data_IF_750871435899
#
_entry.id   IF_750871435899
#
_cell.length_a   1.000
_cell.length_b   1.000
_cell.length_c   1.000
_cell.angle_alpha   90.00
_cell.angle_beta   90.00
_cell.angle_gamma   90.00
#
_symmetry.space_group_name_H-M   'P 1'
#
loop_
_entity.id
_entity.type
_entity.pdbx_description
1 polymer ?
#
# COMPACT_ATOMS: atom_id res chain seq x y z
N UNK A 1 61.29 -6.25 49.63
CA UNK A 1 62.06 -7.46 49.14
C UNK A 1 60.93 -7.93 47.83
N UNK A 2 61.80 -8.04 46.81
CA UNK A 2 60.73 -7.93 45.45
C UNK A 2 60.08 -9.15 45.33
N UNK A 3 59.21 -9.22 43.88
CA UNK A 3 58.16 -10.09 43.31
C UNK A 3 58.11 -9.30 41.76
N UNK A 4 58.17 -10.11 40.65
CA UNK A 4 58.11 -9.58 39.41
C UNK A 4 56.87 -9.86 39.11
N UNK A 5 56.26 -8.88 38.21
CA UNK A 5 55.46 -8.83 36.87
C UNK A 5 55.22 -9.07 35.88
N UNK A 6 55.53 -10.82 35.21
CA UNK A 6 55.54 -11.20 33.89
C UNK A 6 54.96 -10.53 32.82
N UNK A 7 55.12 -9.50 31.91
CA UNK A 7 54.81 -9.32 30.32
C UNK A 7 54.66 -10.56 29.42
N UNK A 8 53.37 -10.87 28.86
CA UNK A 8 53.39 -11.78 27.60
C UNK A 8 52.67 -11.02 26.65
N UNK A 9 53.33 -10.50 25.81
CA UNK A 9 52.96 -9.74 24.28
C UNK A 9 52.33 -11.02 23.19
N UNK A 10 51.33 -11.42 22.66
CA UNK A 10 50.67 -11.59 21.44
C UNK A 10 51.05 -10.77 20.48
N UNK A 11 51.72 -11.68 19.36
CA UNK A 11 52.07 -11.50 17.71
C UNK A 11 50.93 -11.94 17.12
N UNK A 12 50.23 -10.82 15.99
CA UNK A 12 49.56 -10.93 15.38
C UNK A 12 50.18 -11.23 13.85
N UNK A 13 49.99 -12.61 13.12
CA UNK A 13 50.45 -13.07 11.76
C UNK A 13 49.53 -13.65 11.33
N UNK A 14 49.19 -13.09 10.03
CA UNK A 14 48.15 -13.34 8.88
C UNK A 14 48.75 -14.34 8.05
N UNK A 15 48.13 -15.31 7.35
CA UNK A 15 47.79 -15.83 5.83
C UNK A 15 46.96 -16.96 5.45
N UNK A 16 46.13 -15.82 4.10
CA UNK A 16 45.46 -17.39 3.47
C UNK A 16 46.75 -18.11 2.46
N UNK A 17 46.12 -18.61 1.33
CA UNK A 17 45.05 -19.23 1.04
C UNK A 17 45.40 -20.76 0.25
N UNK A 18 45.01 -22.14 0.55
CA UNK A 18 45.09 -22.94 -0.74
C UNK A 18 44.27 -23.31 -1.07
N UNK A 19 43.83 -23.65 -1.75
CA UNK A 19 42.63 -24.75 -2.09
C UNK A 19 43.50 -25.99 -2.36
N UNK A 20 42.60 -27.14 -2.57
CA UNK A 20 42.89 -28.99 -3.37
C UNK A 20 41.73 -29.56 -3.63
N UNK A 21 41.30 -30.02 -4.01
CA UNK A 21 40.89 -31.51 -4.95
C UNK A 21 39.82 -31.90 -3.85
N UNK A 22 38.68 -32.12 -4.61
CA UNK A 22 37.79 -32.85 -5.46
C UNK A 22 37.83 -34.08 -4.46
N UNK A 23 36.40 -34.71 -4.22
CA UNK A 23 35.91 -36.24 -3.65
C UNK A 23 34.45 -35.80 -3.32
N UNK A 24 33.58 -36.70 -3.99
CA UNK A 24 31.90 -36.91 -4.28
C UNK A 24 31.58 -37.28 -2.64
N UNK A 25 30.61 -36.44 -2.29
CA UNK A 25 29.26 -37.16 -1.69
C UNK A 25 29.03 -36.89 0.10
N UNK A 26 28.24 -36.75 0.54
CA UNK A 26 27.47 -36.12 1.82
C UNK A 26 26.96 -34.71 2.17
N UNK A 27 25.64 -34.99 2.27
CA UNK A 27 24.83 -34.40 1.85
C UNK A 27 24.71 -33.00 3.72
N UNK A 28 24.72 -31.61 2.68
CA UNK A 28 24.23 -30.56 3.61
C UNK A 28 22.87 -30.36 3.22
N UNK A 29 21.66 -30.65 4.02
CA UNK A 29 20.64 -30.38 3.74
C UNK A 29 20.65 -28.37 5.02
N UNK A 30 20.93 -27.59 3.22
CA UNK A 30 21.03 -25.96 3.90
C UNK A 30 19.81 -25.68 2.58
N UNK A 31 18.91 -26.14 3.28
CA UNK A 31 17.37 -25.34 3.07
C UNK A 31 16.88 -24.81 3.94
N UNK A 32 17.53 -23.71 3.38
CA UNK A 32 17.75 -22.15 4.27
C UNK A 32 17.47 -20.87 3.30
N UNK A 33 17.46 -21.49 1.65
CA UNK A 33 17.46 -20.08 0.61
C UNK A 33 16.00 -20.60 0.20
N UNK A 34 15.14 -19.26 -0.02
CA UNK A 34 14.04 -19.46 -0.54
C UNK A 34 14.40 -19.66 -2.13
N UNK A 35 14.01 -20.39 -2.92
CA UNK A 35 13.88 -20.69 -4.41
C UNK A 35 13.59 -19.22 -5.14
N UNK A 36 14.22 -18.52 -5.81
CA UNK A 36 13.93 -17.25 -6.41
C UNK A 36 13.49 -17.94 -7.51
N UNK A 37 12.37 -18.75 -8.01
CA UNK A 37 11.95 -18.82 -9.08
C UNK A 37 10.42 -17.25 -9.19
N UNK A 38 10.60 -17.43 -10.59
CA UNK A 38 9.56 -16.05 -10.88
C UNK A 38 8.00 -17.04 -10.70
N UNK A 39 7.34 -17.14 -9.91
CA UNK A 39 5.92 -18.03 -9.63
C UNK A 39 5.04 -17.81 -10.91
N UNK A 40 4.57 -18.62 -11.13
CA UNK A 40 3.41 -18.10 -12.08
C UNK A 40 2.17 -18.58 -11.37
N UNK A 41 1.28 -17.86 -10.52
CA UNK A 41 0.22 -18.16 -10.06
C UNK A 41 -0.93 -18.45 -10.35
N UNK A 42 -1.38 -18.57 -11.69
CA UNK A 42 -2.76 -19.24 -12.58
C UNK A 42 -1.65 -20.08 -13.27
N UNK A 43 -0.72 -21.29 -13.11
CA UNK A 43 -0.48 -21.95 -14.09
C UNK A 43 -0.79 -23.48 -13.38
N UNK A 44 -1.24 -24.13 -12.14
CA UNK A 44 -1.11 -25.09 -11.50
C UNK A 44 -0.09 -25.59 -11.33
N UNK A 45 1.44 -25.05 -11.12
CA UNK A 45 2.31 -25.76 -10.90
C UNK A 45 3.44 -25.14 -10.14
N UNK A 46 3.80 -25.85 -9.21
CA UNK A 46 4.71 -25.12 -8.07
C UNK A 46 6.32 -24.70 -8.90
N UNK A 47 6.44 -23.36 -8.94
CA UNK A 47 7.26 -22.93 -9.77
C UNK A 47 8.78 -22.69 -9.53
N UNK A 48 8.44 -22.80 -8.11
CA UNK A 48 9.70 -22.63 -7.28
C UNK A 48 10.12 -23.85 -6.46
N UNK A 49 9.14 -24.53 -6.51
CA UNK A 49 9.55 -26.00 -5.98
C UNK A 49 9.34 -26.26 -4.33
N UNK A 50 8.63 -25.30 -3.89
CA UNK A 50 8.35 -25.42 -1.78
C UNK A 50 6.87 -26.37 -1.90
N UNK A 51 6.63 -26.84 -2.33
CA UNK A 51 5.65 -27.67 -2.39
C UNK A 51 3.84 -27.13 -2.21
N UNK A 52 3.85 -25.81 -2.81
CA UNK A 52 2.86 -25.11 -2.69
C UNK A 52 2.53 -24.49 -4.40
N UNK A 53 1.18 -24.27 -4.96
CA UNK A 53 0.70 -24.11 -6.37
C UNK A 53 0.10 -22.63 -6.37
N UNK A 54 -0.07 -21.45 -7.26
CA UNK A 54 -0.72 -20.97 -7.52
C UNK A 54 -1.11 -19.83 -6.22
N UNK A 55 -2.80 -19.50 -6.64
CA UNK A 55 -3.00 -18.68 -4.48
C UNK A 55 -2.99 -19.46 -3.77
N UNK A 56 -2.07 -20.77 -3.54
CA UNK A 56 -1.98 -21.87 -2.02
C UNK A 56 -0.94 -21.25 -2.31
N UNK A 57 0.39 -20.55 -2.70
CA UNK A 57 1.42 -20.19 -2.86
C UNK A 57 1.28 -18.90 -1.67
N UNK A 58 2.05 -18.49 -0.69
CA UNK A 58 2.30 -17.02 -0.02
C UNK A 58 3.18 -16.44 -1.33
N UNK A 59 4.03 -16.77 -2.37
CA UNK A 59 4.53 -15.91 -2.96
C UNK A 59 3.78 -15.60 -4.29
N UNK A 60 2.57 -16.07 -4.32
CA UNK A 60 1.27 -15.79 -5.16
C UNK A 60 0.42 -14.49 -4.69
N UNK A 61 0.93 -14.15 -2.93
CA UNK A 61 -0.19 -13.34 -2.34
C UNK A 61 -0.16 -12.48 -3.19
N UNK A 62 -1.57 -12.04 -3.54
CA UNK A 62 -2.20 -10.35 -4.15
C UNK A 62 -1.76 -10.32 -5.84
N UNK A 63 -1.54 -11.37 -6.01
CA UNK A 63 -0.73 -11.91 -7.79
C UNK A 63 -1.88 -12.41 -8.61
N UNK A 64 -2.22 -11.79 -9.87
CA UNK A 64 -2.89 -12.11 -10.73
C UNK A 64 -4.60 -12.65 -9.90
N UNK A 65 -4.96 -11.70 -9.15
CA UNK A 65 -6.41 -11.76 -8.60
C UNK A 65 -6.29 -12.64 -7.24
N UNK A 66 -4.86 -13.54 -6.77
CA UNK A 66 -4.82 -14.47 -5.71
C UNK A 66 -5.33 -13.11 -4.52
N UNK A 67 -5.96 -13.84 -3.33
CA UNK A 67 -6.14 -13.17 -2.50
C UNK A 67 -4.95 -13.06 -1.69
N UNK A 68 -4.88 -11.50 -0.41
CA UNK A 68 -3.65 -11.06 0.22
C UNK A 68 -3.52 -11.44 1.39
N UNK A 69 -2.29 -12.30 1.29
CA UNK A 69 -2.09 -12.83 3.18
C UNK A 69 -1.49 -11.97 4.04
N UNK A 70 -1.73 -11.35 4.75
CA UNK A 70 -1.33 -10.14 6.39
C UNK A 70 -0.59 -9.00 5.36
N UNK A 71 -0.04 -9.32 4.32
CA UNK A 71 0.41 -8.04 4.01
C UNK A 71 0.61 -7.52 2.00
N UNK A 72 0.10 -7.20 1.16
CA UNK A 72 1.27 -6.93 0.18
C UNK A 72 1.03 -5.67 -0.74
N UNK A 73 2.45 -5.32 -1.05
CA UNK A 73 2.17 -3.79 -2.22
C UNK A 73 1.73 -5.00 -3.17
N UNK A 74 0.06 -4.29 -3.46
CA UNK A 74 -0.13 -4.55 -5.02
C UNK A 74 -0.15 -3.62 -5.76
N UNK A 75 1.14 -3.80 -6.89
CA UNK A 75 1.31 -2.85 -8.19
C UNK A 75 0.69 -3.01 -8.67
N UNK A 76 -0.33 -1.76 -9.24
CA UNK A 76 -1.08 -1.67 -10.62
C UNK A 76 -0.40 -2.13 -11.35
N UNK A 77 -0.61 -2.96 -12.56
CA UNK A 77 0.21 -3.48 -13.91
C UNK A 77 0.85 -2.18 -14.02
N UNK A 78 -0.39 -1.00 -14.94
CA UNK A 78 0.07 0.17 -15.11
C UNK A 78 -0.65 1.40 -14.12
N UNK A 79 -0.05 2.66 -14.23
CA UNK A 79 -0.37 3.38 -13.35
C UNK A 79 -2.20 3.48 -14.09
N UNK A 80 -3.14 4.18 -13.06
CA UNK A 80 -4.36 4.26 -13.31
C UNK A 80 -4.74 5.59 -13.38
N UNK A 81 -4.95 6.81 -14.23
CA UNK A 81 -5.46 7.82 -14.23
C UNK A 81 -6.91 8.11 -13.50
N UNK A 82 -6.62 8.88 -12.44
CA UNK A 82 -8.00 9.27 -11.86
C UNK A 82 -9.13 9.93 -12.12
N UNK A 83 -10.07 9.85 -12.21
CA UNK A 83 -11.53 10.26 -13.35
C UNK A 83 -10.81 11.99 -12.66
N UNK A 84 -11.25 12.16 -13.93
CA UNK A 84 -10.74 14.32 -13.51
C UNK A 84 -11.77 15.25 -13.24
N UNK A 85 -12.18 14.54 -12.11
CA UNK A 85 -13.33 15.58 -11.17
C UNK A 85 -14.29 16.18 -12.30
N UNK A 86 -14.82 15.07 -13.48
CA UNK A 86 -15.83 15.29 -14.19
C UNK A 86 -16.09 14.27 -14.74
N UNK A 87 -17.51 13.82 -13.86
CA UNK A 87 -17.89 12.67 -13.91
C UNK A 87 -19.41 12.12 -13.33
N UNK A 88 -20.06 11.45 -14.30
CA UNK A 88 -21.24 10.32 -13.17
C UNK A 88 -20.87 9.28 -12.66
N UNK A 89 -20.78 9.76 -11.40
CA UNK A 89 -19.98 8.45 -10.08
C UNK A 89 -21.22 7.48 -10.51
N UNK A 90 -20.71 6.05 -9.69
CA UNK A 90 -21.35 5.03 -10.67
C UNK A 90 -22.93 4.82 -9.88
N UNK A 91 -23.31 5.52 -8.76
CA UNK A 91 -24.28 6.12 -7.94
C UNK A 91 -24.94 7.39 -8.57
N UNK A 92 -24.35 8.19 -9.15
CA UNK A 92 -24.99 9.44 -9.16
C UNK A 92 -24.39 9.88 -10.46
N UNK A 93 -25.22 11.31 -11.09
CA UNK A 93 -25.36 11.20 -12.58
C UNK A 93 -25.11 13.06 -12.40
N UNK A 94 -25.71 13.75 -11.07
CA UNK A 94 -25.65 15.13 -10.99
C UNK A 94 -25.79 15.62 -9.45
N UNK A 95 -25.66 16.44 -9.17
CA UNK A 95 -24.92 16.94 -7.78
C UNK A 95 -26.65 16.99 -7.24
N UNK A 96 -27.45 17.01 -7.74
CA UNK A 96 -29.20 16.69 -7.23
C UNK A 96 -29.26 15.58 -6.40
N UNK A 97 -28.78 14.51 -6.82
CA UNK A 97 -29.17 13.08 -6.69
C UNK A 97 -28.17 13.24 -5.02
N UNK A 98 -27.02 13.99 -4.96
CA UNK A 98 -26.10 13.43 -3.31
C UNK A 98 -26.87 14.78 -2.45
N UNK A 99 -27.90 13.99 -2.23
CA UNK A 99 -29.14 14.11 -1.04
C UNK A 99 -28.52 13.51 0.42
N UNK A 100 -27.86 12.27 0.11
CA UNK A 100 -27.77 11.39 1.01
C UNK A 100 -25.82 11.06 1.75
N UNK A 101 -25.58 11.89 2.18
CA UNK A 101 -23.94 11.94 2.64
C UNK A 101 -23.33 10.82 2.24
N UNK A 102 -24.08 9.45 2.78
CA UNK A 102 -23.49 8.28 2.72
C UNK A 102 -23.44 7.30 1.58
N UNK A 103 -24.15 7.98 0.14
CA UNK A 103 -23.86 7.95 -1.11
C UNK A 103 -22.86 7.53 -1.27
N UNK A 104 -22.44 6.72 -1.82
CA UNK A 104 -20.86 6.09 -2.61
C UNK A 104 -20.55 7.14 -3.70
N UNK A 105 -19.53 7.65 -3.65
CA UNK A 105 -19.07 8.50 -4.55
C UNK A 105 -19.87 10.19 -4.71
N UNK A 106 -20.61 10.73 -3.82
CA UNK A 106 -21.29 12.00 -3.32
C UNK A 106 -20.28 13.22 -2.28
N UNK A 107 -19.27 13.16 -2.53
CA UNK A 107 -18.40 14.02 -1.91
C UNK A 107 -19.06 15.51 -1.83
N UNK A 108 -18.98 15.63 -0.75
CA UNK A 108 -19.64 17.01 -0.18
C UNK A 108 -20.53 18.02 -1.08
N UNK A 109 -21.29 16.57 -1.27
CA UNK A 109 -22.78 16.92 -2.55
C UNK A 109 -22.74 17.12 -3.78
N UNK A 110 -21.53 16.91 -3.99
CA UNK A 110 -20.90 17.19 -5.58
C UNK A 110 -20.83 15.32 -5.78
N UNK A 111 -21.52 15.46 -7.21
CA UNK A 111 -20.94 13.88 -7.99
C UNK A 111 -19.85 13.82 -8.83
N UNK A 112 -19.25 12.80 -8.26
CA UNK A 112 -18.10 12.80 -9.03
C UNK A 112 -17.85 11.38 -9.19
N UNK A 113 -16.81 10.93 -10.54
CA UNK A 113 -16.45 9.77 -10.69
C UNK A 113 -15.01 9.54 -9.83
N UNK A 114 -15.14 8.38 -9.08
CA UNK A 114 -14.62 7.85 -8.25
C UNK A 114 -13.16 6.87 -9.13
N UNK A 115 -12.40 6.73 -8.74
CA UNK A 115 -11.29 5.47 -8.75
C UNK A 115 -11.83 4.61 -7.47
N UNK A 116 -11.38 3.29 -7.79
CA UNK A 116 -12.50 1.95 -6.90
C UNK A 116 -11.27 1.02 -6.96
N UNK A 117 -10.73 0.47 -6.20
CA UNK A 117 -9.56 -0.75 -6.13
C UNK A 117 -9.34 -1.45 -5.21
N UNK A 118 -10.28 -2.78 -5.45
CA UNK A 118 -10.39 -3.77 -3.99
C UNK A 118 -8.94 -4.73 -3.88
N UNK A 119 -8.71 -4.48 -2.99
CA UNK A 119 -7.97 -6.11 -2.18
C UNK A 119 -8.96 -7.63 -1.48
N UNK A 120 -8.99 -8.55 -1.24
CA UNK A 120 -9.39 -9.64 -0.71
C UNK A 120 -8.87 -10.15 0.07
N UNK A 121 -8.83 -9.77 1.36
CA UNK A 121 -8.01 -10.47 2.40
C UNK A 121 -8.43 -11.50 3.03
N UNK A 122 -7.38 -12.59 3.65
CA UNK A 122 -7.61 -13.64 3.63
C UNK A 122 -6.47 -14.18 4.90
N UNK A 123 -6.93 -14.52 5.38
CA UNK A 123 -5.35 -15.51 6.68
C UNK A 123 -5.60 -15.25 7.85
N UNK A 124 -6.52 -14.90 7.77
CA UNK A 124 -6.78 -14.33 9.66
C UNK A 124 -7.94 -15.36 10.00
N UNK A 125 -8.44 -15.94 10.97
CA UNK A 125 -9.12 -16.71 11.63
C UNK A 125 -10.64 -16.74 11.80
N UNK A 126 -11.08 -17.37 11.31
CA UNK A 126 -12.61 -17.15 10.72
C UNK A 126 -13.54 -16.29 11.45
N UNK A 127 -14.04 -15.34 11.02
CA UNK A 127 -15.00 -14.20 11.65
C UNK A 127 -14.23 -13.26 12.27
N UNK A 128 -13.15 -13.16 11.88
CA UNK A 128 -11.85 -12.28 13.15
C UNK A 128 -12.22 -10.55 12.49
N UNK A 129 -12.15 -10.00 13.78
CA UNK A 129 -12.22 -8.88 13.87
C UNK A 129 -11.08 -7.77 14.43
N UNK A 130 -10.82 -6.59 13.31
CA UNK A 130 -10.07 -5.64 14.43
C UNK A 130 -10.52 -5.56 15.17
N UNK A 131 -9.98 -5.77 16.56
CA UNK A 131 -10.53 -5.34 18.20
C UNK A 131 -9.31 -4.19 18.09
N UNK A 132 -8.08 -4.45 17.99
CA UNK A 132 -7.40 -3.79 18.69
C UNK A 132 -6.91 -2.72 16.98
N UNK A 133 -7.16 -1.62 16.62
CA UNK A 133 -6.70 -0.80 15.59
C UNK A 133 -5.44 -0.69 15.69
N UNK A 134 -4.65 -0.60 16.44
CA UNK A 134 -3.06 -0.68 15.95
C UNK A 134 -2.50 -2.13 15.34
N UNK A 135 -2.99 -2.80 15.19
CA UNK A 135 -2.88 -4.50 14.39
C UNK A 135 -3.03 -3.62 12.76
N UNK A 136 -3.99 -2.95 12.51
CA UNK A 136 -3.75 -2.18 10.93
C UNK A 136 -2.54 -1.46 11.19
N UNK A 137 -1.18 -1.75 11.03
CA UNK A 137 0.16 -0.86 10.93
C UNK A 137 -0.03 0.38 9.59
N UNK A 138 -0.03 0.28 8.62
CA UNK A 138 0.02 1.22 7.52
C UNK A 138 -1.26 0.92 6.68
N UNK A 139 -1.65 1.96 5.73
CA UNK A 139 -2.48 2.16 4.30
C UNK A 139 -1.19 3.01 3.54
N UNK A 140 -1.25 2.54 2.40
CA UNK A 140 -0.07 3.21 1.57
C UNK A 140 -1.22 3.38 0.21
N UNK A 141 -0.63 4.67 -0.37
CA UNK A 141 -0.14 5.36 -1.90
C UNK A 141 0.36 5.43 -2.52
N UNK A 142 1.32 4.94 -3.76
CA UNK A 142 2.03 5.24 -4.41
C UNK A 142 1.32 6.34 -5.77
N UNK A 143 1.35 7.17 -5.26
CA UNK A 143 0.99 8.27 -6.77
C UNK A 143 1.30 9.68 -6.91
N UNK A 144 0.53 10.20 -7.73
CA UNK A 144 1.05 11.56 -7.90
C UNK A 144 -0.61 12.18 -8.47
N UNK A 145 -0.73 13.99 -8.21
CA UNK A 145 -1.66 14.77 -8.51
C UNK A 145 -1.60 15.94 -8.54
N UNK A 146 -1.70 16.93 -9.55
CA UNK A 146 -1.44 18.18 -9.21
C UNK A 146 -2.11 19.34 -8.20
N UNK A 147 -3.01 18.59 -7.53
CA UNK A 147 -3.55 19.98 -6.39
C UNK A 147 -4.40 18.88 -5.45
N UNK A 148 -3.58 18.50 -4.06
CA UNK A 148 -3.44 17.47 -3.12
C UNK A 148 -5.18 18.01 -2.92
N UNK A 149 -5.88 19.43 -2.75
CA UNK A 149 -6.81 20.15 -1.91
C UNK A 149 -8.19 18.76 -2.97
N UNK A 150 -8.03 19.02 -3.87
CA UNK A 150 -8.81 18.11 -5.07
C UNK A 150 -9.43 16.90 -4.42
N UNK A 151 -8.33 15.92 -4.04
CA UNK A 151 -8.73 14.62 -3.56
C UNK A 151 -9.66 14.28 -2.05
N UNK A 152 -10.75 13.61 -2.06
CA UNK A 152 -11.16 12.53 -1.11
C UNK A 152 -10.56 11.17 -1.06
N UNK A 153 -9.84 10.69 -0.58
CA UNK A 153 -9.03 9.27 -0.40
C UNK A 153 -9.68 8.39 0.97
N UNK A 154 -10.30 7.37 0.66
CA UNK A 154 -11.10 6.21 1.46
C UNK A 154 -10.84 5.54 1.73
N UNK A 155 -10.54 4.71 2.43
CA UNK A 155 -10.23 2.79 2.57
C UNK A 155 -11.65 2.58 3.42
N UNK A 156 -12.45 1.70 2.33
CA UNK A 156 -13.47 1.21 2.76
C UNK A 156 -13.45 -0.36 3.16
N UNK A 157 -13.68 -0.93 4.78
CA UNK A 157 -13.72 -2.36 5.02
C UNK A 157 -14.32 -3.17 4.77
N UNK A 158 -14.94 -4.42 5.07
CA UNK A 158 -15.39 -5.72 4.39
C UNK A 158 -16.86 -5.65 4.98
N UNK A 159 -17.16 -4.88 5.95
CA UNK A 159 -17.99 -4.34 6.44
C UNK A 159 -19.10 -3.42 6.01
N UNK A 160 -18.33 -2.52 5.33
CA UNK A 160 -18.83 -1.39 4.56
C UNK A 160 -18.93 0.20 5.46
N UNK A 161 -18.08 0.04 6.67
CA UNK A 161 -17.47 1.29 7.26
C UNK A 161 -16.54 2.36 6.55
N UNK A 162 -16.78 3.29 5.81
CA UNK A 162 -15.23 4.24 5.86
C UNK A 162 -14.42 4.77 6.59
N UNK A 163 -13.46 4.91 6.21
CA UNK A 163 -12.49 5.26 6.84
C UNK A 163 -11.73 6.56 6.39
N UNK A 164 -11.79 7.36 6.50
CA UNK A 164 -11.08 8.70 5.63
C UNK A 164 -9.92 9.33 6.07
N UNK A 165 -9.02 8.74 4.87
CA UNK A 165 -7.38 9.12 4.97
C UNK A 165 -7.18 10.65 4.48
N UNK A 166 -7.43 10.75 3.70
CA UNK A 166 -7.69 12.38 3.07
C UNK A 166 -8.90 13.01 2.61
N UNK A 167 -9.26 13.91 3.08
CA UNK A 167 -10.85 14.56 3.15
C UNK A 167 -10.37 15.83 2.29
N UNK A 168 -11.32 16.37 1.20
CA UNK A 168 -11.29 17.41 0.23
C UNK A 168 -12.12 18.18 1.54
N UNK A 169 -12.06 19.56 1.50
CA UNK A 169 -12.28 20.38 2.22
C UNK A 169 -12.79 21.77 1.47
N UNK A 170 -12.63 22.17 0.25
CA UNK A 170 -12.55 23.28 -0.84
C UNK A 170 -11.26 23.42 -1.72
N UNK A 171 -11.96 24.20 -2.97
CA UNK A 171 -10.97 24.52 -3.85
C UNK A 171 -9.70 26.01 -3.11
N UNK A 172 -9.30 25.98 -2.10
CA UNK A 172 -9.35 26.84 -1.30
C UNK A 172 -7.85 26.69 -0.80
N UNK A 173 -6.36 27.58 -1.19
CA UNK A 173 -5.52 27.30 -0.59
C UNK A 173 -4.43 27.47 -2.06
N UNK A 174 -3.17 27.40 -1.32
CA UNK A 174 -1.76 26.72 -2.44
C UNK A 174 -2.24 25.81 -3.12
N UNK A 175 -1.23 25.66 -4.35
CA UNK A 175 -1.30 24.67 -5.40
C UNK A 175 -0.22 23.95 -4.77
N UNK A 176 -0.70 22.27 -4.15
CA UNK A 176 0.44 21.42 -3.08
C UNK A 176 0.08 20.60 -3.84
N UNK A 177 0.96 19.66 -4.59
CA UNK A 177 1.21 18.67 -5.88
C UNK A 177 0.88 17.33 -4.60
N UNK A 178 1.01 16.25 -5.52
CA UNK A 178 1.36 14.93 -5.06
C UNK A 178 2.82 14.43 -5.93
N UNK A 179 4.04 13.75 -5.48
CA UNK A 179 5.07 13.50 -6.71
C UNK A 179 5.65 14.39 -7.65
N UNK A 180 5.96 14.20 -8.60
CA UNK A 180 6.29 14.73 -9.27
C UNK A 180 5.10 15.11 -10.77
N UNK A 181 3.75 15.51 -10.29
CA UNK A 181 2.66 15.40 -10.98
C UNK A 181 3.19 16.17 -12.29
N UNK A 182 2.24 15.62 -13.77
CA UNK A 182 2.41 16.26 -15.06
C UNK A 182 1.75 17.33 -15.38
N UNK A 183 1.78 18.44 -14.68
CA UNK A 183 0.46 19.54 -15.15
C UNK A 183 0.54 20.05 -16.14
N UNK A 184 1.39 19.72 -17.07
CA UNK A 184 1.41 20.61 -18.71
C UNK A 184 1.03 19.47 -19.77
N UNK A 185 0.25 18.23 -19.45
CA UNK A 185 -0.29 17.73 -20.20
C UNK A 185 -1.64 17.96 -20.74
N UNK A 186 -2.63 17.46 -21.47
CA UNK A 186 -3.74 17.94 -21.89
C UNK A 186 -4.81 17.20 -21.08
N UNK A 187 -5.80 17.68 -20.32
CA UNK A 187 -6.46 17.34 -19.36
C UNK A 187 -7.70 16.03 -20.42
N UNK A 188 -7.44 16.02 -21.09
CA UNK A 188 -8.40 14.91 -22.12
C UNK A 188 -7.76 13.94 -22.36
N UNK A 189 -6.48 13.86 -22.28
CA UNK A 189 -5.59 13.03 -22.31
C UNK A 189 -4.00 13.05 -21.36
N UNK A 190 -4.42 12.89 -19.95
CA UNK A 190 -3.32 12.93 -19.02
C UNK A 190 -2.09 11.93 -19.78
N UNK A 191 -1.06 11.94 -19.11
CA UNK A 191 -0.04 11.68 -18.90
C UNK A 191 0.87 11.33 -17.74
N UNK A 192 0.71 9.94 -16.99
CA UNK A 192 1.33 10.31 -15.76
C UNK A 192 2.53 10.80 -15.93
N UNK A 193 3.18 11.46 -14.62
CA UNK A 193 3.68 11.70 -13.98
C UNK A 193 4.65 10.50 -13.01
N UNK A 194 5.59 11.59 -11.93
CA UNK A 194 6.47 10.33 -11.21
C UNK A 194 5.62 10.01 -10.03
N UNK A 195 4.70 9.03 -9.83
CA UNK A 195 4.07 8.69 -8.59
C UNK A 195 5.41 8.72 -7.36
N UNK A 196 4.69 9.09 -5.76
CA UNK A 196 5.75 9.25 -4.91
C UNK A 196 4.79 8.42 -3.56
N UNK A 197 5.60 7.64 -2.67
CA UNK A 197 4.76 7.24 -1.96
C UNK A 197 4.23 8.20 -0.60
N UNK A 198 3.06 7.68 -0.35
CA UNK A 198 2.12 8.34 0.77
C UNK A 198 1.87 7.32 1.85
N UNK A 199 2.19 7.28 2.92
CA UNK A 199 1.47 6.01 3.96
C UNK A 199 0.81 7.15 5.00
N UNK A 200 -0.64 6.01 5.53
CA UNK A 200 -0.91 6.11 6.87
C UNK A 200 -1.14 5.83 8.08
N UNK A 201 -0.26 6.52 8.90
CA UNK A 201 0.26 5.21 10.20
C UNK A 201 -0.66 6.23 11.18
N UNK A 202 -0.58 5.59 12.23
CA UNK A 202 -1.07 6.04 13.78
C UNK A 202 -0.06 7.02 14.87
N UNK A 203 1.15 6.80 14.14
CA UNK A 203 2.61 7.64 14.74
C UNK A 203 2.22 9.01 13.85
N UNK A 204 2.00 9.38 12.54
CA UNK A 204 2.16 10.24 12.10
C UNK A 204 1.60 11.54 12.65
N UNK A 205 2.01 12.82 12.45
CA UNK A 205 1.94 13.91 13.25
C UNK A 205 0.53 14.80 12.26
N UNK A 206 1.23 14.96 10.97
CA UNK A 206 0.58 15.72 10.14
C UNK A 206 -0.28 15.45 9.07
N UNK A 207 -1.68 15.96 8.86
CA UNK A 207 -2.68 15.21 7.58
C UNK A 207 -1.74 15.79 6.63
N UNK A 208 -2.33 15.83 4.98
CA UNK A 208 -1.77 16.14 4.03
C UNK A 208 -1.61 17.63 3.36
N UNK A 209 -2.92 18.51 4.40
CA UNK A 209 -3.16 19.81 4.51
C UNK A 209 -2.34 20.18 5.82
N UNK A 210 -1.79 19.93 6.59
CA UNK A 210 -0.95 20.45 7.68
C UNK A 210 0.45 20.34 7.50
N UNK A 211 1.19 19.10 7.00
CA UNK A 211 2.35 18.92 6.86
C UNK A 211 3.10 20.31 6.09
N UNK A 212 4.10 20.55 6.09
CA UNK A 212 4.97 21.06 5.95
C UNK A 212 5.59 20.63 4.14
N UNK A 213 5.48 21.44 3.20
CA UNK A 213 6.06 21.16 1.80
C UNK A 213 7.22 21.18 1.43
N UNK A 214 7.84 20.61 0.60
CA UNK A 214 9.09 20.99 -0.07
C UNK A 214 9.15 21.80 -1.63
N UNK A 215 9.85 22.50 -2.53
CA UNK A 215 10.10 23.08 -3.60
C UNK A 215 10.60 22.04 -4.45
N UNK A 216 10.20 21.52 -5.27
CA UNK A 216 10.93 20.84 -6.08
C UNK A 216 11.37 21.05 -7.69
N UNK A 217 11.49 22.61 -7.47
CA UNK A 217 12.18 23.31 -8.95
C UNK A 217 10.34 23.67 -9.62
N UNK A 218 9.47 23.53 -9.42
CA UNK A 218 8.35 23.74 -9.75
C UNK A 218 6.95 24.03 -8.59
N UNK A 219 5.51 23.74 -8.67
CA UNK A 219 4.76 24.03 -7.25
C UNK A 219 5.26 23.27 -6.22
N UNK A 220 5.47 23.46 -5.34
CA UNK A 220 5.45 23.12 -4.00
C UNK A 220 4.58 21.22 -4.14
N UNK A 221 5.25 19.93 -3.41
CA UNK A 221 4.90 19.36 -3.57
C UNK A 221 4.93 18.70 -1.71
N UNK A 222 3.82 18.02 -1.73
CA UNK A 222 3.91 17.23 -0.17
C UNK A 222 5.39 16.20 -0.14
N UNK A 223 6.08 15.93 0.64
CA UNK A 223 7.28 15.05 0.65
C UNK A 223 6.52 13.76 1.04
N UNK A 224 7.22 12.65 -0.15
CA UNK A 224 6.93 10.94 0.12
C UNK A 224 7.15 10.92 1.70
N UNK A 225 6.15 9.90 2.89
CA UNK A 225 6.34 9.87 3.70
C UNK A 225 4.92 9.32 4.58
N UNK A 226 5.10 9.27 5.90
CA UNK A 226 3.80 8.84 6.69
C UNK A 226 2.93 10.08 7.28
N UNK A 227 2.00 10.04 7.12
CA UNK A 227 0.58 11.24 7.41
C UNK A 227 -0.41 10.57 7.96
N UNK A 228 -0.45 11.49 9.15
CA UNK A 228 -2.02 11.70 9.87
C UNK A 228 -3.18 11.18 8.68
N UNK A 229 -4.19 10.31 9.27
CA UNK A 229 -5.79 10.42 8.88
C UNK A 229 -6.48 11.11 8.77
N UNK A 230 -7.46 11.51 8.54
CA UNK A 230 -8.57 12.39 8.79
C UNK A 230 -9.41 11.92 9.95
N UNK A 231 -9.76 10.19 9.69
CA UNK A 231 -10.59 9.63 10.53
C UNK A 231 -9.38 8.90 12.08
N UNK A 232 -10.18 8.79 13.39
CA UNK A 232 -9.36 8.31 14.04
C UNK A 232 -9.40 6.31 13.60
N UNK A 233 -8.06 5.97 13.61
CA UNK A 233 -7.94 4.78 13.14
C UNK A 233 -8.84 4.02 13.96
N UNK A 234 -9.78 4.24 15.75
CA UNK A 234 -10.71 3.84 16.12
C UNK A 234 -12.14 3.39 15.47
N UNK A 235 -12.04 3.99 14.33
CA UNK A 235 -13.49 3.81 13.42
C UNK A 235 -13.09 2.55 12.63
N UNK A 236 -11.74 2.21 12.65
CA UNK A 236 -11.66 0.42 12.08
C UNK A 236 -11.84 -0.54 13.04
N UNK A 237 -12.26 -0.17 14.23
CA UNK A 237 -12.64 -1.16 15.86
C UNK A 237 -13.91 -1.89 15.08
N UNK A 238 -13.92 -2.99 15.35
CA UNK A 238 -14.91 -4.25 14.90
C UNK A 238 -14.97 -4.65 13.49
N UNK A 239 -13.86 -3.94 12.77
CA UNK A 239 -13.79 -4.44 10.84
C UNK A 239 -13.52 -6.09 10.55
N UNK A 240 -14.34 -6.44 9.81
CA UNK A 240 -13.84 -7.87 9.03
C UNK A 240 -12.51 -7.51 9.12
N UNK A 241 -11.28 -8.46 9.08
CA UNK A 241 -10.27 -8.74 8.62
C UNK A 241 -10.28 -9.29 7.48
N UNK A 242 -10.84 -10.80 7.13
CA UNK A 242 -10.77 -11.09 6.30
C UNK A 242 -11.95 -10.66 5.08
N UNK A 243 -11.71 -10.42 3.96
CA UNK A 243 -12.79 -9.68 3.22
C UNK A 243 -12.26 -8.97 2.09
N UNK A 244 -13.57 -8.57 1.47
CA UNK A 244 -13.19 -6.74 0.43
C UNK A 244 -12.98 -5.69 1.22
N UNK A 245 -11.32 -5.47 1.36
CA UNK A 245 -11.00 -4.36 1.45
C UNK A 245 -11.15 -3.43 -0.02
N UNK A 246 -11.59 -1.97 0.27
CA UNK A 246 -11.77 -1.28 -1.08
C UNK A 246 -10.93 0.05 -0.73
N UNK A 247 -9.83 0.57 -1.76
CA UNK A 247 -9.64 2.11 -2.06
C UNK A 247 -10.46 3.32 -2.61
N UNK A 248 -10.55 4.46 -2.04
CA UNK A 248 -11.61 4.63 -3.19
C UNK A 248 -10.98 6.24 -2.92
N UNK A 249 -10.59 6.49 -4.04
CA UNK A 249 -10.11 8.15 -4.68
C UNK A 249 -10.89 8.29 -5.42
N UNK A 250 -10.86 9.93 -5.30
CA UNK A 250 -12.61 11.22 -5.69
C UNK A 250 -11.43 12.34 -5.72
N UNK A 251 -11.05 12.57 -7.05
CA UNK A 251 -10.80 14.16 -7.62
C UNK A 251 -12.42 14.87 -7.94
N UNK A 252 -11.85 15.75 -6.83
CA UNK A 252 -13.43 16.75 -7.07
C UNK A 252 -13.12 18.51 -8.27
N UNK A 253 -12.02 18.31 -9.07
CA UNK A 253 -11.58 19.22 -9.59
C UNK A 253 -11.61 18.89 -11.26
N UNK A 254 -11.73 19.11 -12.42
CA UNK A 254 -11.31 18.62 -13.54
C UNK A 254 -10.32 20.40 -14.28
N UNK A 255 -9.74 20.17 -13.44
CA UNK A 255 -8.53 21.35 -14.13
C UNK A 255 -7.16 20.60 -13.53
N UNK A 256 -7.60 19.90 -12.55
CA UNK A 256 -5.80 19.23 -12.38
C UNK A 256 -6.42 17.56 -12.42
N UNK A 257 -5.36 17.13 -12.49
CA UNK A 257 -5.27 15.20 -12.71
C UNK A 257 -4.17 14.72 -12.13
N UNK A 258 -4.16 13.33 -11.61
CA UNK A 258 -3.46 12.78 -11.78
C UNK A 258 -3.62 11.05 -11.90
N UNK A 259 -2.91 10.04 -11.54
CA UNK A 259 -2.24 8.69 -11.41
C UNK A 259 -2.20 8.04 -10.25
N UNK A 260 -2.75 6.53 -9.64
CA UNK A 260 -2.63 6.24 -8.97
C UNK A 260 -1.64 5.01 -9.31
N UNK A 261 -0.15 4.22 -9.15
CA UNK A 261 0.64 3.25 -9.19
C UNK A 261 0.41 2.24 -8.39
N UNK A 262 0.14 2.60 -7.29
CA UNK A 262 -0.28 1.05 -6.72
C UNK A 262 -1.11 1.74 -4.98
N UNK A 263 -1.41 0.62 -4.05
CA UNK A 263 -1.82 1.38 -2.91
C UNK A 263 -1.13 -0.30 -1.66
N UNK A 264 -1.31 0.12 -0.69
CA UNK A 264 -1.41 -1.63 -0.26
C UNK A 264 -2.19 -1.14 2.20
N UNK A 265 -2.31 -2.13 2.17
CA UNK A 265 -2.66 -2.41 3.69
C UNK A 265 -1.97 -3.12 4.22
N UNK A 266 -1.39 -2.83 5.06
CA UNK A 266 -0.29 -3.76 6.31
C UNK A 266 -1.08 -3.91 7.29
N UNK A 267 -1.32 -5.50 7.23
CA UNK A 267 -1.47 -5.99 9.00
C UNK A 267 -0.38 -5.99 9.46
N UNK A 268 -0.64 -6.37 11.23
CA UNK A 268 0.16 -6.86 12.15
C UNK A 268 0.54 -8.49 11.87
N UNK A 269 1.84 -8.98 11.44
CA UNK A 269 1.61 -10.57 11.11
C UNK A 269 1.40 -11.37 11.63
N UNK A 270 1.51 -11.06 13.31
CA UNK A 270 0.59 -11.78 14.48
C UNK A 270 -0.33 -12.08 14.29
N UNK A 271 -1.55 -11.11 13.19
CA UNK A 271 -3.08 -11.55 13.33
C UNK A 271 -3.02 -12.93 12.24
N UNK A 272 -2.28 -13.29 11.54
CA UNK A 272 -2.22 -13.92 10.22
C UNK A 272 -2.12 -15.42 11.05
N UNK A 273 -2.77 -16.83 10.67
CA UNK A 273 -3.14 -17.73 11.13
C UNK A 273 -2.79 -18.75 9.84
N UNK A 274 -3.21 -18.41 8.80
CA UNK A 274 -2.71 -19.34 7.99
C UNK A 274 -2.75 -19.30 6.42
N UNK A 275 -2.61 -18.98 5.34
CA UNK A 275 -2.90 -18.43 4.30
C UNK A 275 -2.91 -19.46 3.27
N UNK A 276 -2.94 -20.75 3.56
CA UNK A 276 -3.76 -21.93 2.64
C UNK A 276 -4.93 -21.96 2.44
N UNK A 277 -5.67 -20.92 2.78
CA UNK A 277 -6.83 -21.22 2.66
C UNK A 277 -7.50 -21.91 1.21
N UNK A 278 -8.20 -22.58 1.27
CA UNK A 278 -9.00 -22.71 -0.36
C UNK A 278 -10.14 -21.57 -0.35
N UNK A 279 -10.23 -21.31 -1.93
CA UNK A 279 -10.54 -20.39 -2.81
C UNK A 279 -11.90 -21.18 -2.88
N UNK A 280 -12.74 -21.05 -1.79
CA UNK A 280 -14.41 -22.19 -2.26
C UNK A 280 -15.42 -20.76 -2.52
N UNK A 281 -15.81 -20.42 -3.77
CA UNK A 281 -16.58 -20.02 -4.61
C UNK A 281 -18.05 -20.45 -4.01
#
# INVERSE_FOLDING_TARGET
MRTAFLFVSFVLVACGPAARDGGPGGGGDDDDQPPTGTEACTNAVDDDGDGRADCSDPDCSGIDGCPVCGAVENPEAQPLALPDGVGTGAMCSTDAQCTDPASPNCVAKECHASYNSQLNFIGFPDDAKLADPSKLLKVCVKMEHSWVRDLQIELLTPDGAVFILHKFVDRTGGEIFLGMANDADAENNPIAGTGMDYCWTQTAQYTFLEAPTVSMGGSDTLPAGDYKSVAPWTALTGSSLNGTWEMRVTDLWGIDNGFLFSWSIAFDPTLVTDCAGPIIL
#
